data_IF_480214331224
#
_entry.id   IF_480214331224
#
_cell.length_a   1.000
_cell.length_b   1.000
_cell.length_c   1.000
_cell.angle_alpha   90.00
_cell.angle_beta   90.00
_cell.angle_gamma   90.00
#
_symmetry.space_group_name_H-M   'P 1'
#
loop_
_entity.id
_entity.type
_entity.pdbx_description
1 polymer ?
#
# COMPACT_ATOMS: atom_id res chain seq x y z
N UNK A 1 -3.63 38.51 40.07
CA UNK A 1 -3.00 36.94 40.51
C UNK A 1 -2.30 36.60 39.29
N UNK A 2 -1.50 35.47 39.86
CA UNK A 2 -0.67 35.07 38.57
C UNK A 2 -1.31 33.66 38.44
N UNK A 3 -1.55 33.34 37.62
CA UNK A 3 -2.10 31.74 36.64
C UNK A 3 -0.64 31.38 37.16
N UNK A 4 -1.43 29.68 37.61
CA UNK A 4 -0.84 29.10 38.24
C UNK A 4 0.16 28.48 37.13
N UNK A 5 1.56 28.08 37.19
CA UNK A 5 2.09 27.44 36.05
C UNK A 5 1.27 25.82 35.48
N UNK A 6 0.33 25.26 36.24
CA UNK A 6 -0.04 24.19 35.85
C UNK A 6 -1.39 24.58 34.34
N UNK A 7 -2.06 25.31 34.74
CA UNK A 7 -3.38 25.88 34.17
C UNK A 7 -2.39 26.03 32.59
N UNK A 8 -1.48 26.79 32.63
CA UNK A 8 -0.69 27.33 31.32
C UNK A 8 -0.19 25.79 30.48
N UNK A 9 0.31 24.57 31.37
CA UNK A 9 0.16 23.44 30.43
C UNK A 9 -0.74 22.67 30.16
N UNK A 10 -1.73 22.90 31.18
CA UNK A 10 -3.23 22.10 30.36
C UNK A 10 -4.09 22.95 28.90
N UNK A 11 -3.55 24.20 29.08
CA UNK A 11 -4.12 25.30 27.96
C UNK A 11 -3.46 24.76 27.33
N UNK A 12 -2.00 24.50 26.69
CA UNK A 12 -1.51 24.60 25.89
C UNK A 12 -1.70 22.96 25.07
N UNK A 13 -2.02 21.88 26.40
CA UNK A 13 -1.92 20.51 25.53
C UNK A 13 -3.41 20.52 24.80
N UNK A 14 -4.54 21.27 25.61
CA UNK A 14 -5.50 21.34 25.02
C UNK A 14 -5.40 21.90 23.80
N UNK A 15 -4.96 23.03 23.69
CA UNK A 15 -4.66 24.07 22.54
C UNK A 15 -4.08 23.56 21.15
N UNK A 16 -3.18 22.15 21.61
CA UNK A 16 -2.47 20.92 20.84
C UNK A 16 -3.16 20.20 20.29
N UNK A 17 -3.85 19.59 21.26
CA UNK A 17 -5.16 18.97 21.01
C UNK A 17 -6.43 19.30 20.30
N UNK A 18 -6.56 20.54 20.32
CA UNK A 18 -7.63 21.07 19.51
C UNK A 18 -6.68 21.61 17.93
N UNK A 19 -5.44 21.86 17.71
CA UNK A 19 -4.62 22.17 16.52
C UNK A 19 -4.75 21.16 15.74
N UNK A 20 -4.43 19.97 16.94
CA UNK A 20 -4.13 18.49 16.15
C UNK A 20 -5.38 17.84 15.33
N UNK A 21 -6.66 18.33 16.13
CA UNK A 21 -7.68 17.84 15.72
C UNK A 21 -8.25 18.34 14.48
N UNK A 22 -8.29 20.02 14.30
CA UNK A 22 -8.72 20.38 13.05
C UNK A 22 -7.88 20.18 12.31
N UNK A 23 -6.59 19.99 12.20
CA UNK A 23 -5.79 19.78 11.18
C UNK A 23 -5.48 18.05 10.38
N UNK A 24 -6.56 16.93 11.19
CA UNK A 24 -6.55 15.45 11.06
C UNK A 24 -8.20 16.05 10.29
N UNK A 25 -9.25 16.63 10.94
CA UNK A 25 -10.62 16.87 10.01
C UNK A 25 -10.61 17.77 8.69
N UNK A 26 -9.08 18.46 8.43
CA UNK A 26 -8.83 18.79 6.66
C UNK A 26 -8.29 17.33 6.48
N UNK A 27 -7.15 16.94 6.55
CA UNK A 27 -6.72 15.84 5.77
C UNK A 27 -7.68 14.93 5.55
N UNK A 28 -8.93 14.56 6.54
CA UNK A 28 -9.62 13.56 6.03
C UNK A 28 -11.29 14.15 5.35
N UNK A 29 -11.43 15.72 4.78
CA UNK A 29 -12.03 16.16 4.25
C UNK A 29 -11.34 15.96 2.73
N UNK A 30 -10.18 15.85 2.44
CA UNK A 30 -9.23 15.91 1.59
C UNK A 30 -9.19 14.98 0.91
N UNK A 31 -9.48 13.70 1.87
CA UNK A 31 -9.22 12.66 1.42
C UNK A 31 -10.34 12.42 1.00
N UNK A 32 -11.68 12.73 1.65
CA UNK A 32 -12.66 12.74 1.31
C UNK A 32 -13.34 13.17 -0.29
N UNK A 33 -12.60 14.50 -0.80
CA UNK A 33 -12.30 14.65 -2.17
C UNK A 33 -11.75 14.05 -3.08
N UNK A 34 -10.29 13.31 -2.55
CA UNK A 34 -9.54 12.41 -3.64
C UNK A 34 -10.49 11.25 -3.84
N UNK A 35 -11.54 10.44 -2.48
CA UNK A 35 -11.76 9.38 -2.81
C UNK A 35 -13.30 9.34 -4.10
N UNK A 36 -13.82 10.39 -3.78
CA UNK A 36 -14.90 10.21 -4.90
C UNK A 36 -14.32 10.74 -5.96
N UNK A 37 -13.29 11.45 -6.84
CA UNK A 37 -12.32 11.52 -8.01
C UNK A 37 -12.10 10.55 -8.02
N UNK A 38 -11.61 9.36 -7.31
CA UNK A 38 -10.99 8.55 -7.66
C UNK A 38 -11.82 7.04 -7.75
N UNK A 39 -13.04 7.36 -7.36
CA UNK A 39 -13.93 6.22 -7.32
C UNK A 39 -14.06 5.62 -8.86
N UNK A 40 -14.20 6.94 -9.68
CA UNK A 40 -15.19 7.56 -11.21
C UNK A 40 -13.64 7.41 -12.04
N UNK A 41 -12.29 7.63 -11.06
CA UNK A 41 -10.97 6.87 -12.36
C UNK A 41 -11.05 6.00 -13.02
N UNK A 42 -10.95 6.64 -14.25
CA UNK A 42 -10.75 4.63 -15.36
C UNK A 42 -9.55 4.13 -15.32
N UNK A 43 -9.76 2.65 -15.23
CA UNK A 43 -8.57 1.62 -15.12
C UNK A 43 -7.59 1.79 -15.88
N UNK A 44 -7.64 2.86 -17.34
CA UNK A 44 -6.17 3.19 -17.85
C UNK A 44 -5.96 4.13 -17.25
N UNK A 45 -6.46 5.35 -16.35
CA UNK A 45 -5.91 6.53 -16.12
C UNK A 45 -5.06 5.74 -14.79
N UNK A 46 -5.73 4.98 -13.81
CA UNK A 46 -5.42 3.85 -12.66
C UNK A 46 -3.66 3.46 -12.93
N UNK A 47 -4.21 2.33 -14.17
CA UNK A 47 -2.94 1.91 -15.10
C UNK A 47 -1.67 2.73 -14.91
N UNK A 48 -1.99 4.21 -15.57
CA UNK A 48 -0.51 4.94 -15.60
C UNK A 48 -0.59 5.52 -14.21
N UNK A 49 -1.07 5.55 -13.47
CA UNK A 49 -0.50 5.90 -11.87
C UNK A 49 0.43 4.74 -11.26
N UNK A 50 0.01 3.27 -11.45
CA UNK A 50 0.49 2.23 -11.38
C UNK A 50 1.87 1.92 -11.74
N UNK A 51 1.80 2.56 -13.02
CA UNK A 51 3.32 2.34 -13.93
C UNK A 51 4.12 3.77 -13.14
N UNK A 52 3.92 4.84 -12.93
CA UNK A 52 4.07 5.80 -11.82
C UNK A 52 5.01 5.44 -10.89
N UNK A 53 3.91 4.85 -9.62
CA UNK A 53 4.54 4.40 -8.44
C UNK A 53 5.37 3.68 -8.86
N UNK A 54 5.81 2.71 -9.71
CA UNK A 54 6.72 1.10 -9.99
C UNK A 54 8.00 2.17 -10.15
N UNK A 55 7.86 3.74 -10.91
CA UNK A 55 8.99 4.07 -11.23
C UNK A 55 9.36 4.83 -10.08
N UNK A 56 8.83 5.77 -9.21
CA UNK A 56 8.73 6.16 -7.77
C UNK A 56 9.45 5.57 -6.84
N UNK A 57 8.74 4.41 -6.44
CA UNK A 57 9.09 3.54 -5.23
C UNK A 57 10.48 2.86 -6.02
N UNK A 58 10.46 1.67 -6.57
CA UNK A 58 12.04 1.77 -7.40
C UNK A 58 13.33 2.85 -7.08
N UNK A 59 12.81 4.13 -7.40
CA UNK A 59 13.92 5.39 -7.20
C UNK A 59 14.42 5.55 -5.85
N UNK A 60 13.21 4.80 -4.70
CA UNK A 60 13.16 5.08 -3.22
C UNK A 60 13.56 3.94 -2.71
N UNK A 61 13.79 2.42 -3.33
CA UNK A 61 13.55 1.19 -2.36
C UNK A 61 15.08 1.29 -1.68
N UNK A 62 15.89 1.95 -2.08
CA UNK A 62 17.51 1.46 -1.12
C UNK A 62 17.10 2.38 -0.36
N UNK A 63 16.40 3.93 -0.11
CA UNK A 63 16.50 4.46 0.96
C UNK A 63 15.36 3.45 1.80
N UNK A 64 14.24 2.90 1.29
CA UNK A 64 13.64 2.26 2.33
C UNK A 64 14.22 1.22 2.83
N UNK A 65 15.15 0.27 1.96
CA UNK A 65 15.80 -0.90 2.77
C UNK A 65 16.81 -0.47 3.73
N UNK A 66 17.47 0.79 3.68
CA UNK A 66 18.33 1.03 4.96
C UNK A 66 17.41 1.72 5.87
N UNK A 67 16.46 2.69 5.74
CA UNK A 67 15.72 3.08 6.99
C UNK A 67 14.78 1.73 7.34
N UNK A 68 14.84 0.56 6.45
CA UNK A 68 14.04 -0.39 7.31
C UNK A 68 14.92 -0.67 8.24
N UNK A 69 16.00 -0.92 7.82
CA UNK A 69 17.47 -2.25 8.48
C UNK A 69 17.56 -0.78 10.20
N UNK A 70 17.58 0.16 9.71
CA UNK A 70 17.85 1.14 10.66
C UNK A 70 16.78 0.78 11.95
N UNK A 71 15.38 0.82 11.69
CA UNK A 71 14.53 0.36 12.09
C UNK A 71 14.48 -0.82 13.06
N UNK A 72 15.22 -1.77 12.41
CA UNK A 72 15.49 -3.24 13.26
C UNK A 72 16.86 -2.91 13.78
N UNK A 73 17.34 -2.13 14.47
CA UNK A 73 18.59 -2.14 15.19
C UNK A 73 19.88 -1.60 14.72
N UNK A 74 19.62 -1.80 13.01
CA UNK A 74 21.10 -1.50 12.07
C UNK A 74 22.03 -0.67 11.54
N UNK A 75 21.09 0.96 12.42
CA UNK A 75 21.79 2.18 11.85
C UNK A 75 23.02 1.92 11.30
N UNK A 76 23.57 2.44 9.66
CA UNK A 76 24.46 2.61 9.14
C UNK A 76 25.74 1.50 9.50
N UNK A 77 26.83 1.68 7.85
CA UNK A 77 28.18 0.79 8.52
C UNK A 77 28.31 -0.76 8.04
N UNK A 78 27.56 -1.49 9.20
CA UNK A 78 27.88 -2.64 9.02
C UNK A 78 25.98 -3.76 9.41
N UNK A 79 25.28 -3.49 8.27
CA UNK A 79 24.04 -4.17 8.38
C UNK A 79 24.29 -5.71 8.08
N UNK A 80 24.17 -6.82 8.62
CA UNK A 80 24.57 -7.87 8.22
C UNK A 80 23.90 -9.03 6.98
N UNK A 81 24.33 -9.04 5.76
CA UNK A 81 23.39 -9.38 4.33
C UNK A 81 22.28 -10.13 4.73
N UNK A 82 22.09 -10.63 5.72
CA UNK A 82 20.80 -11.44 6.28
C UNK A 82 19.51 -10.17 6.22
N UNK A 83 20.00 -9.66 7.03
CA UNK A 83 19.18 -8.46 7.59
C UNK A 83 18.76 -7.55 6.33
N UNK A 84 19.55 -7.58 5.62
CA UNK A 84 19.51 -6.53 4.20
C UNK A 84 18.77 -7.19 3.05
N UNK A 85 19.05 -8.54 2.76
CA UNK A 85 17.92 -9.47 2.12
C UNK A 85 16.81 -9.77 2.65
N UNK A 86 16.61 -9.81 3.65
CA UNK A 86 14.65 -9.74 4.44
C UNK A 86 14.37 -8.52 4.13
N UNK A 87 14.67 -7.23 4.76
CA UNK A 87 14.04 -6.12 4.20
C UNK A 87 14.00 -5.68 2.64
N UNK A 88 14.97 -6.61 2.10
CA UNK A 88 14.55 -6.27 0.52
C UNK A 88 13.48 -6.83 0.14
N UNK A 89 13.65 -8.36 0.11
CA UNK A 89 12.62 -9.24 -0.12
C UNK A 89 11.35 -8.80 0.69
N UNK A 90 10.98 -8.58 1.94
CA UNK A 90 9.57 -8.44 2.86
C UNK A 90 9.45 -6.61 2.41
N UNK A 91 10.03 -5.54 1.99
CA UNK A 91 9.86 -4.14 1.82
C UNK A 91 9.37 -4.22 0.42
N UNK A 92 10.45 -3.22 -0.41
CA UNK A 92 10.02 -2.87 -1.35
C UNK A 92 9.87 -3.59 -2.44
N UNK A 93 10.67 -4.48 -2.80
CA UNK A 93 10.47 -5.75 -3.63
C UNK A 93 8.98 -6.68 -3.64
N UNK A 94 8.52 -6.79 -2.19
CA UNK A 94 7.38 -7.24 -2.35
C UNK A 94 5.95 -5.89 -3.03
N UNK A 95 6.54 -4.91 -2.70
CA UNK A 95 5.51 -3.54 -3.12
C UNK A 95 5.88 -3.26 -4.65
N UNK A 96 7.24 -3.48 -5.23
CA UNK A 96 7.02 -3.48 -6.54
C UNK A 96 5.92 -4.85 -7.43
N UNK A 97 6.08 -5.86 -7.07
CA UNK A 97 5.72 -7.25 -7.41
C UNK A 97 4.06 -6.94 -7.02
N UNK A 98 3.77 -6.40 -6.42
CA UNK A 98 2.49 -6.10 -5.80
C UNK A 98 2.11 -4.83 -7.08
N UNK A 99 2.57 -4.04 -7.45
CA UNK A 99 2.65 -2.68 -8.36
C UNK A 99 2.25 -3.42 -9.82
N UNK A 100 3.37 -4.19 -9.93
CA UNK A 100 3.11 -4.85 -11.29
C UNK A 100 2.51 -5.59 -11.64
N UNK A 101 1.80 -6.41 -10.53
CA UNK A 101 0.01 -7.20 -10.76
C UNK A 101 -1.05 -6.34 -11.18
N UNK A 102 -0.85 -5.13 -10.53
CA UNK A 102 -2.02 -3.88 -10.35
C UNK A 102 -2.09 -3.42 -11.45
N UNK A 103 -0.85 -2.93 -11.82
CA UNK A 103 -0.62 -2.42 -13.40
C UNK A 103 -1.40 -3.25 -14.54
N UNK A 104 -0.49 -4.74 -14.71
CA UNK A 104 -1.34 -5.57 -15.35
C UNK A 104 -2.79 -5.36 -15.50
N UNK A 105 -3.47 -6.10 -14.56
CA UNK A 105 -4.69 -6.23 -14.12
C UNK A 105 -5.61 -5.06 -14.74
N UNK A 106 -5.08 -4.09 -14.14
CA UNK A 106 -5.81 -2.42 -14.27
C UNK A 106 -5.43 -1.99 -16.25
N UNK A 107 -4.80 -2.50 -16.57
CA UNK A 107 -4.42 -2.46 -18.16
C UNK A 107 -5.89 -3.45 -19.02
N UNK A 108 -5.47 -5.19 -18.51
CA UNK A 108 -6.69 -5.70 -19.14
C UNK A 108 -7.79 -5.35 -18.80
N UNK A 109 -8.49 -4.91 -17.53
CA UNK A 109 -9.93 -4.06 -17.37
C UNK A 109 -9.90 -2.99 -18.28
N UNK A 110 -8.83 -2.16 -18.65
CA UNK A 110 -9.01 -0.65 -19.50
C UNK A 110 -9.08 -1.60 -20.50
N UNK A 111 -8.90 -2.85 -21.02
CA UNK A 111 -9.76 -3.40 -22.72
C UNK A 111 -10.65 -4.09 -22.22
N UNK A 112 -11.20 -3.61 -21.36
CA UNK A 112 -12.60 -4.56 -21.00
C UNK A 112 -12.38 -6.20 -20.83
N UNK A 113 -11.67 -6.53 -20.79
CA UNK A 113 -11.15 -7.94 -19.86
C UNK A 113 -10.68 -8.23 -18.83
N UNK A 114 -10.66 -9.45 -18.54
CA UNK A 114 -10.24 -10.09 -16.81
C UNK A 114 -9.17 -10.66 -17.27
N UNK A 115 -7.82 -10.22 -16.34
CA UNK A 115 -6.29 -10.87 -16.44
C UNK A 115 -6.59 -12.28 -16.75
N UNK A 116 -5.44 -13.25 -17.73
CA UNK A 116 -5.30 -13.97 -18.20
C UNK A 116 -5.07 -14.99 -16.55
N UNK A 117 -5.86 -16.44 -16.22
CA UNK A 117 -5.47 -17.45 -15.23
C UNK A 117 -4.06 -17.88 -15.54
N UNK A 118 -3.07 -18.32 -14.37
CA UNK A 118 -2.37 -19.32 -14.59
C UNK A 118 -2.04 -20.48 -14.94
N UNK A 119 -3.40 -20.83 -14.96
CA UNK A 119 -4.31 -22.19 -15.43
C UNK A 119 -5.56 -22.62 -15.33
N UNK A 120 -5.68 -23.51 -16.11
CA UNK A 120 -7.25 -24.04 -15.63
C UNK A 120 -7.66 -24.30 -14.10
N UNK A 121 -8.57 -24.36 -13.80
CA UNK A 121 -9.35 -24.85 -12.70
C UNK A 121 -8.88 -26.34 -12.53
N UNK A 122 -8.39 -26.63 -10.79
CA UNK A 122 -7.84 -28.13 -10.98
C UNK A 122 -8.90 -28.44 -9.63
N UNK A 123 -8.56 -29.98 -9.12
CA UNK A 123 -9.16 -30.04 -8.23
C UNK A 123 -9.02 -29.83 -6.70
N UNK A 124 -7.60 -28.81 -6.65
CA UNK A 124 -6.81 -27.64 -5.74
C UNK A 124 -7.65 -26.20 -5.82
N UNK A 125 -8.49 -25.93 -6.82
CA UNK A 125 -8.92 -24.54 -7.03
C UNK A 125 -8.20 -23.81 -8.24
N UNK A 126 -8.54 -23.00 -8.67
CA UNK A 126 -8.00 -22.01 -9.23
C UNK A 126 -6.34 -21.37 -8.94
N UNK A 127 -5.28 -21.67 -10.04
CA UNK A 127 -4.02 -21.12 -9.66
C UNK A 127 -4.10 -19.97 -9.66
N UNK A 128 -3.41 -18.86 -8.82
CA UNK A 128 -3.30 -18.18 -8.63
C UNK A 128 -1.78 -17.64 -8.29
N UNK A 129 -0.41 -18.39 -8.25
CA UNK A 129 0.58 -18.55 -8.62
C UNK A 129 1.31 -19.93 -8.62
N UNK A 130 2.50 -19.47 -9.60
CA UNK A 130 3.34 -18.22 -9.64
C UNK A 130 2.56 -17.84 -10.99
N UNK A 131 2.79 -16.45 -11.59
CA UNK A 131 2.43 -15.84 -12.19
C UNK A 131 3.27 -16.05 -13.39
N UNK A 132 2.91 -16.35 -14.70
CA UNK A 132 3.84 -16.67 -16.06
C UNK A 132 4.22 -15.30 -16.66
N UNK A 133 3.93 -14.04 -15.80
CA UNK A 133 3.90 -12.33 -16.43
C UNK A 133 5.18 -11.60 -15.27
N UNK A 134 6.07 -12.92 -14.81
CA UNK A 134 7.18 -12.05 -13.79
C UNK A 134 7.88 -13.06 -13.70
N UNK A 135 9.05 -13.47 -12.69
CA UNK A 135 10.28 -14.28 -12.54
C UNK A 135 9.50 -14.85 -11.90
N UNK A 136 8.40 -14.78 -10.72
CA UNK A 136 7.99 -15.71 -9.93
C UNK A 136 8.28 -17.01 -9.91
N UNK A 137 8.46 -17.74 -10.79
CA UNK A 137 8.70 -19.44 -11.11
C UNK A 137 9.88 -19.58 -10.60
N UNK A 138 11.01 -18.34 -10.85
CA UNK A 138 12.30 -18.55 -10.59
C UNK A 138 12.37 -17.99 -8.36
N UNK A 139 11.57 -16.98 -8.33
CA UNK A 139 12.18 -16.21 -7.00
C UNK A 139 11.31 -17.25 -6.08
N UNK A 140 10.70 -18.43 -6.60
CA UNK A 140 9.55 -18.99 -5.31
C UNK A 140 9.69 -20.86 -5.64
N UNK A 141 10.93 -21.33 -6.13
CA UNK A 141 10.13 -22.80 -6.60
C UNK A 141 9.78 -23.27 -5.63
N UNK A 142 9.10 -24.28 -6.60
CA UNK A 142 7.88 -25.29 -5.78
C UNK A 142 7.05 -24.42 -4.70
N UNK A 143 7.20 -23.09 -5.03
CA UNK A 143 5.71 -22.71 -4.64
C UNK A 143 4.29 -22.76 -5.39
N UNK A 144 3.24 -22.87 -5.14
CA UNK A 144 1.91 -22.73 -5.72
C UNK A 144 1.09 -21.99 -4.91
N UNK A 145 0.14 -21.48 -5.45
CA UNK A 145 -1.39 -21.13 -5.05
C UNK A 145 -2.17 -21.33 -5.47
N UNK A 146 -3.27 -21.81 -5.14
CA UNK A 146 -4.51 -21.87 -5.41
C UNK A 146 -5.54 -21.38 -4.39
N UNK A 147 -6.86 -20.47 -5.30
CA UNK A 147 -8.07 -20.03 -4.48
C UNK A 147 -9.26 -21.31 -5.02
N UNK A 148 -10.04 -21.15 -3.76
CA UNK A 148 -11.20 -22.24 -3.72
C UNK A 148 -11.84 -21.14 -4.22
N UNK A 149 -13.14 -21.52 -5.44
CA UNK A 149 -14.31 -20.70 -5.44
C UNK A 149 -15.45 -21.48 -5.62
N UNK A 150 -16.71 -20.84 -5.26
CA UNK A 150 -17.64 -21.69 -5.47
C UNK A 150 -17.99 -22.72 -6.58
N UNK A 151 -18.43 -23.52 -6.54
CA UNK A 151 -18.25 -23.84 -7.52
C UNK A 151 -19.21 -24.02 -9.31
N UNK A 152 -20.40 -23.05 -8.64
CA UNK A 152 -21.49 -22.32 -9.79
C UNK A 152 -21.36 -20.66 -10.12
N UNK A 153 -20.09 -20.53 -9.08
CA UNK A 153 -19.53 -19.28 -9.48
C UNK A 153 -18.83 -18.42 -10.60
N UNK A 154 -18.48 -17.19 -10.66
CA UNK A 154 -17.59 -17.53 -11.68
C UNK A 154 -15.80 -17.31 -11.52
N UNK A 155 -15.28 -18.31 -12.47
CA UNK A 155 -14.03 -17.99 -12.21
C UNK A 155 -12.46 -17.12 -11.74
N UNK A 156 -13.47 -15.73 -12.25
CA UNK A 156 -12.98 -14.55 -12.23
C UNK A 156 -14.10 -13.47 -11.78
N UNK A 157 -14.22 -12.02 -11.34
CA UNK A 157 -14.28 -11.10 -11.66
C UNK A 157 -13.65 -9.92 -11.53
N UNK A 158 -14.12 -8.72 -12.16
CA UNK A 158 -13.31 -7.80 -11.90
C UNK A 158 -13.67 -6.96 -10.19
N UNK A 159 -12.24 -5.84 -9.82
CA UNK A 159 -12.07 -5.97 -8.71
C UNK A 159 -13.58 -5.17 -8.35
N UNK A 160 -14.80 -5.69 -6.88
CA UNK A 160 -15.35 -4.76 -6.24
C UNK A 160 -15.56 -3.24 -6.02
N UNK A 161 -15.43 -2.10 -7.13
CA UNK A 161 -15.82 -1.31 -6.73
C UNK A 161 -17.00 -0.71 -6.43
N UNK A 162 -17.19 -1.65 -5.01
CA UNK A 162 -18.89 -2.00 -4.74
C UNK A 162 -19.53 -0.70 -3.76
N UNK A 163 -20.03 -0.65 -2.86
CA UNK A 163 -20.75 -0.11 -1.80
C UNK A 163 -19.69 0.94 -0.72
N UNK A 164 -18.59 0.43 -1.10
CA UNK A 164 -17.25 1.13 -0.26
C UNK A 164 -16.58 1.99 -1.15
N UNK A 165 -16.83 1.85 -2.71
CA UNK A 165 -15.76 3.07 -3.09
C UNK A 165 -16.31 4.15 -2.88
N UNK A 166 -15.28 4.99 -3.35
CA UNK A 166 -15.22 6.62 -2.85
C UNK A 166 -15.17 7.17 -1.24
N UNK A 167 -14.51 5.99 -0.86
CA UNK A 167 -14.85 6.39 1.34
C UNK A 167 -13.32 6.28 1.54
N UNK A 168 -13.46 6.77 2.84
CA UNK A 168 -11.95 6.80 2.97
C UNK A 168 -11.54 5.73 4.49
N UNK A 169 -10.52 4.60 3.79
CA UNK A 169 -10.10 3.60 4.42
C UNK A 169 -9.26 4.38 5.29
N UNK A 170 -8.96 3.97 6.82
CA UNK A 170 -8.32 3.70 7.77
C UNK A 170 -7.20 2.64 7.56
N UNK A 171 -5.99 2.94 7.32
CA UNK A 171 -5.06 2.06 7.81
C UNK A 171 -3.79 2.03 9.16
N UNK A 172 -3.51 1.00 9.68
CA UNK A 172 -3.03 1.44 10.53
C UNK A 172 -1.23 0.36 10.83
N UNK A 173 -0.37 0.51 10.60
CA UNK A 173 0.84 -0.28 10.65
C UNK A 173 0.98 -0.86 12.11
N UNK A 174 1.30 -2.20 12.08
CA UNK A 174 1.75 -2.58 12.77
C UNK A 174 2.61 -2.52 13.71
N UNK A 175 3.15 -2.16 12.61
CA UNK A 175 5.28 -2.12 12.93
C UNK A 175 5.97 -3.42 12.85
N UNK A 176 6.02 -4.23 12.10
CA UNK A 176 6.93 -5.87 12.15
C UNK A 176 6.72 -5.55 10.74
N UNK A 177 6.33 -5.87 9.89
CA UNK A 177 6.86 -5.16 8.08
C UNK A 177 6.77 -4.06 7.44
N UNK A 178 7.61 -3.33 7.30
CA UNK A 178 7.40 -2.10 6.53
C UNK A 178 6.25 -1.64 5.51
N UNK A 179 6.34 -3.48 4.39
CA UNK A 179 5.63 -3.12 3.60
C UNK A 179 3.78 -3.59 3.62
N UNK A 180 3.73 -3.77 4.63
CA UNK A 180 2.28 -4.65 4.89
C UNK A 180 1.12 -3.54 5.07
N UNK A 181 1.69 -2.60 5.84
CA UNK A 181 0.27 -1.44 5.57
C UNK A 181 0.41 -0.26 3.96
N UNK A 182 1.88 -0.73 3.30
CA UNK A 182 1.62 0.21 1.92
C UNK A 182 0.91 -0.96 1.44
N UNK A 183 0.96 -2.32 1.64
CA UNK A 183 0.20 -3.27 0.89
C UNK A 183 -1.25 -3.08 0.86
N UNK A 184 -1.69 -3.19 2.38
CA UNK A 184 -3.28 -2.69 2.46
C UNK A 184 -3.78 -1.01 1.99
N UNK A 185 -2.96 -0.46 1.95
CA UNK A 185 -2.93 0.93 1.31
C UNK A 185 -3.27 0.72 -0.26
N UNK A 186 -2.45 0.00 -1.06
CA UNK A 186 -2.51 -0.05 -2.00
C UNK A 186 -3.93 -1.01 -2.59
N UNK A 187 -4.33 -1.93 -1.80
CA UNK A 187 -5.37 -2.57 -2.22
C UNK A 187 -6.61 -1.60 -1.59
N UNK A 188 -6.61 -1.22 -0.78
CA UNK A 188 -7.99 -0.22 -0.77
C UNK A 188 -8.13 1.05 -1.93
N UNK A 189 -6.85 1.61 -2.01
CA UNK A 189 -6.45 2.44 -3.88
C UNK A 189 -7.46 1.67 -4.92
N UNK A 190 -6.46 0.66 -4.85
CA UNK A 190 -6.79 0.29 -6.50
C UNK A 190 -7.35 -0.94 -6.37
N UNK A 191 -8.19 -1.45 -5.57
CA UNK A 191 -9.09 -3.11 -5.41
C UNK A 191 -10.30 -2.21 -5.06
N UNK A 192 -10.43 -1.87 -3.84
CA UNK A 192 -11.37 -0.71 -3.25
C UNK A 192 -11.82 0.32 -4.18
N UNK A 193 -11.32 1.15 -4.50
CA UNK A 193 -11.26 2.44 -4.95
C UNK A 193 -11.63 3.24 -4.03
N UNK A 194 -10.81 2.95 -2.83
CA UNK A 194 -10.68 4.14 -1.70
C UNK A 194 -9.68 4.99 -1.42
N UNK A 195 -9.95 6.39 -1.21
CA UNK A 195 -8.55 6.99 -0.07
C UNK A 195 -8.19 6.43 1.32
N UNK A 196 -7.10 6.58 1.43
CA UNK A 196 -6.43 6.23 2.76
C UNK A 196 -5.78 7.10 3.69
N UNK A 197 -5.78 6.75 4.74
CA UNK A 197 -5.44 7.75 5.77
C UNK A 197 -4.82 6.61 6.81
N UNK A 198 -3.25 6.55 5.97
CA UNK A 198 -2.03 5.84 6.16
C UNK A 198 -1.48 6.11 7.85
N UNK A 199 -1.86 5.96 8.98
CA UNK A 199 -0.96 5.55 10.45
C UNK A 199 0.32 4.73 10.52
N UNK A 200 1.03 5.39 10.57
CA UNK A 200 2.64 4.54 10.67
C UNK A 200 2.83 3.83 11.71
N UNK A 201 3.57 2.99 12.19
CA UNK A 201 3.69 2.43 13.80
C UNK A 201 4.75 3.55 13.83
N UNK A 202 4.78 3.51 15.29
CA UNK A 202 5.71 4.99 15.65
C UNK A 202 7.41 4.64 15.50
N UNK A 203 7.64 3.11 15.55
CA UNK A 203 8.92 3.21 15.41
C UNK A 203 9.05 2.70 13.54
N UNK A 204 8.28 3.17 12.80
CA UNK A 204 8.39 3.33 11.80
C UNK A 204 8.77 4.58 11.20
N UNK A 205 9.42 5.60 11.70
CA UNK A 205 9.04 7.07 11.60
C UNK A 205 10.24 7.79 10.08
N UNK A 206 11.30 6.81 10.45
CA UNK A 206 12.11 6.93 9.30
C UNK A 206 11.97 6.56 7.99
N UNK A 207 10.58 6.06 7.74
CA UNK A 207 10.25 5.93 6.88
C UNK A 207 8.90 6.40 6.04
N UNK A 208 8.71 7.47 7.11
CA UNK A 208 7.55 8.75 6.40
C UNK A 208 8.12 9.32 5.27
N UNK A 209 9.37 9.95 5.45
CA UNK A 209 9.72 10.95 3.93
C UNK A 209 10.02 9.98 3.13
N UNK A 210 10.84 8.85 3.05
CA UNK A 210 10.68 7.42 2.12
C UNK A 210 9.54 7.28 1.27
N UNK A 211 8.31 7.23 2.24
CA UNK A 211 6.95 6.74 1.67
C UNK A 211 6.52 8.20 0.88
N UNK A 212 6.53 8.89 1.74
CA UNK A 212 6.39 10.40 1.22
C UNK A 212 7.06 10.50 -0.77
N UNK A 213 8.54 10.20 -0.46
CA UNK A 213 8.42 10.21 -2.09
C UNK A 213 8.25 8.85 -2.81
N UNK A 214 8.24 8.06 -2.19
CA UNK A 214 8.30 6.87 -3.22
C UNK A 214 6.11 6.72 -3.54
N UNK A 215 5.63 7.38 -2.90
CA UNK A 215 3.98 7.22 -3.28
C UNK A 215 3.34 9.04 -3.48
N UNK A 216 4.30 9.86 -3.49
CA UNK A 216 4.17 11.07 -4.07
C UNK A 216 2.94 10.73 -5.43
N UNK A 217 3.05 10.22 -6.22
CA UNK A 217 1.77 9.73 -7.56
C UNK A 217 0.33 10.17 -6.61
N UNK A 218 0.25 9.16 -5.62
CA UNK A 218 -1.02 9.32 -4.86
C UNK A 218 -1.38 10.56 -4.10
N UNK A 219 -0.39 11.03 -3.41
CA UNK A 219 -0.50 12.25 -2.43
C UNK A 219 -0.91 13.60 -3.53
N UNK A 220 -0.24 13.93 -4.53
CA UNK A 220 -0.72 15.25 -5.07
C UNK A 220 -2.01 14.93 -6.09
N UNK A 221 -2.83 13.86 -6.03
CA UNK A 221 -4.61 13.56 -6.83
C UNK A 221 -5.21 13.92 -5.50
#
# INVERSE_FOLDING_TARGET
MPRRRTDLADDLASSQHAGMGSGLAEAVADLRRGAESWAITPFARRSEVLHELLRTVAANARAWVDAGCAIEGHPAGDVPDAVRAEEIATGPLAILRLLRLLAATHRHLAAGCLPPLPGPRTARGIPVFPTAALLDRWLFPGLTAHVEVDPDGPLQAPPAHGADSGRVALVLGAGNLTSIPVGDTLHAVFVRGQAVLLKLHALHRELHEVLQSAFDPLLRR
#
